data_IF_582339456728
#
_entry.id   IF_582339456728
#
_cell.length_a   1.000
_cell.length_b   1.000
_cell.length_c   1.000
_cell.angle_alpha   90.00
_cell.angle_beta   90.00
_cell.angle_gamma   90.00
#
_symmetry.space_group_name_H-M   'P 1'
#
loop_
_entity.id
_entity.type
_entity.pdbx_description
1 polymer ?
#
# COMPACT_ATOMS: atom_id res chain seq x y z
N UNK A 1 14.08 5.02 9.79
CA UNK A 1 13.61 5.80 8.61
C UNK A 1 13.51 5.84 7.54
N UNK A 2 14.77 5.83 7.34
CA UNK A 2 15.16 5.79 5.29
C UNK A 2 14.48 4.41 4.50
N UNK A 3 14.76 3.67 5.39
CA UNK A 3 14.18 2.04 5.35
C UNK A 3 13.12 1.44 4.94
N UNK A 4 12.55 2.46 6.03
CA UNK A 4 10.75 2.25 6.42
C UNK A 4 10.44 2.79 4.90
N UNK A 5 10.63 3.93 4.73
CA UNK A 5 10.08 4.44 3.67
C UNK A 5 10.25 3.87 2.25
N UNK A 6 11.27 3.56 2.09
CA UNK A 6 11.74 2.87 0.24
C UNK A 6 11.00 1.86 0.75
N UNK A 7 10.74 1.23 1.83
CA UNK A 7 10.18 -0.56 2.18
C UNK A 7 8.72 -0.35 1.59
N UNK A 8 8.33 0.92 2.17
CA UNK A 8 6.46 1.32 1.98
C UNK A 8 6.38 1.46 0.37
N UNK A 9 7.11 1.73 -0.13
CA UNK A 9 7.52 2.38 -1.50
C UNK A 9 7.57 1.54 -2.40
N UNK A 10 8.02 0.53 -2.11
CA UNK A 10 8.40 -0.88 -2.59
C UNK A 10 7.45 -1.74 -2.46
N UNK A 11 6.56 -1.58 -1.68
CA UNK A 11 5.33 -2.52 -1.96
C UNK A 11 4.16 -1.82 -2.75
N UNK A 12 4.28 -0.51 -2.07
CA UNK A 12 2.88 -0.19 -3.14
C UNK A 12 3.33 0.11 -4.79
N UNK A 13 4.86 -0.02 -5.11
CA UNK A 13 4.99 -0.42 -6.50
C UNK A 13 5.18 -2.01 -6.77
N UNK A 14 4.98 -3.05 -6.04
CA UNK A 14 4.71 -4.25 -6.33
C UNK A 14 3.14 -4.57 -6.62
N UNK A 15 2.29 -3.66 -5.73
CA UNK A 15 0.85 -3.23 -5.70
C UNK A 15 0.49 -3.01 -7.30
N UNK A 16 1.15 -2.15 -7.73
CA UNK A 16 0.88 -1.32 -8.89
C UNK A 16 1.18 -2.20 -10.11
N UNK A 17 2.57 -3.23 -10.11
CA UNK A 17 2.87 -3.96 -10.79
C UNK A 17 1.95 -5.25 -10.58
N UNK A 18 1.06 -5.45 -10.07
CA UNK A 18 -0.03 -6.42 -9.51
C UNK A 18 -1.40 -5.95 -10.22
N UNK A 19 -1.14 -4.96 -10.16
CA UNK A 19 -2.48 -4.19 -10.91
C UNK A 19 -2.53 -4.14 -12.74
N UNK A 20 -1.20 -3.22 -12.61
CA UNK A 20 -1.09 -3.45 -14.17
C UNK A 20 -0.85 -4.65 -15.31
N UNK A 21 -0.06 -6.12 -14.56
CA UNK A 21 -0.27 -7.45 -14.55
C UNK A 21 -2.03 -8.14 -15.02
N UNK A 22 -2.67 -7.58 -14.40
CA UNK A 22 -4.23 -7.75 -14.19
C UNK A 22 -5.06 -6.62 -14.95
N UNK A 23 -4.45 -5.76 -15.15
CA UNK A 23 -4.89 -5.46 -16.35
C UNK A 23 -4.58 -5.84 -17.93
N UNK A 24 -3.31 -6.09 -17.86
CA UNK A 24 -2.64 -6.91 -19.23
C UNK A 24 -3.24 -7.86 -19.74
N UNK A 25 -3.72 -9.14 -18.54
CA UNK A 25 -4.56 -10.49 -18.60
C UNK A 25 -5.85 -9.89 -18.84
N UNK A 26 -6.46 -9.26 -18.47
CA UNK A 26 -7.77 -8.73 -18.89
C UNK A 26 -8.94 -8.62 -20.19
N UNK A 27 -7.92 -7.63 -21.11
CA UNK A 27 -7.92 -7.10 -21.73
C UNK A 27 -6.93 -7.72 -22.97
N UNK A 28 -7.71 -8.15 -24.36
CA UNK A 28 -6.94 -8.30 -25.38
C UNK A 28 -6.25 -7.62 -26.25
N UNK A 29 -6.15 -6.10 -25.87
CA UNK A 29 -5.74 -5.48 -26.68
C UNK A 29 -5.20 -3.99 -25.82
N UNK A 30 -3.99 -4.44 -24.75
CA UNK A 30 -4.02 -3.03 -24.03
C UNK A 30 -2.58 -2.15 -24.55
N UNK A 31 -2.64 -1.01 -25.34
CA UNK A 31 -1.12 -0.06 -25.94
C UNK A 31 -0.27 -0.14 -24.05
N UNK A 32 0.85 -0.65 -24.00
CA UNK A 32 1.60 -0.15 -23.14
C UNK A 32 2.43 1.03 -23.40
N UNK A 33 2.00 2.06 -22.64
CA UNK A 33 2.02 3.29 -22.45
C UNK A 33 3.66 3.77 -21.04
N UNK A 34 4.75 3.59 -21.47
CA UNK A 34 5.49 3.12 -20.61
C UNK A 34 5.70 4.85 -19.56
N UNK A 35 5.05 6.05 -20.16
CA UNK A 35 5.37 7.31 -18.58
C UNK A 35 3.55 6.97 -18.13
N UNK A 36 2.87 6.45 -18.61
CA UNK A 36 1.54 5.77 -18.10
C UNK A 36 1.86 5.02 -16.88
N UNK A 37 2.41 4.06 -17.23
CA UNK A 37 2.85 3.18 -16.21
C UNK A 37 4.13 3.61 -14.98
N UNK A 38 5.16 4.05 -15.28
CA UNK A 38 5.90 5.03 -14.41
C UNK A 38 5.20 5.51 -13.72
N UNK A 39 4.25 6.75 -14.16
CA UNK A 39 3.73 7.50 -13.39
C UNK A 39 2.37 6.83 -12.78
N UNK A 40 2.15 6.02 -13.05
CA UNK A 40 0.96 5.21 -12.32
C UNK A 40 1.84 4.30 -11.20
N UNK A 41 2.99 3.57 -11.03
CA UNK A 41 3.57 3.12 -10.01
C UNK A 41 4.41 4.08 -9.20
N UNK A 42 4.59 5.14 -10.09
CA UNK A 42 5.44 5.93 -9.04
C UNK A 42 4.20 6.47 -7.47
N UNK A 43 2.99 6.75 -8.36
CA UNK A 43 1.46 7.27 -7.57
C UNK A 43 1.26 6.31 -6.77
N UNK A 44 1.45 5.06 -7.24
CA UNK A 44 1.00 3.50 -6.42
C UNK A 44 2.05 3.80 -4.61
N UNK A 45 3.61 3.54 -5.57
CA UNK A 45 4.67 4.15 -4.14
C UNK A 45 4.31 5.14 -3.31
N UNK A 46 4.15 5.80 -3.68
CA UNK A 46 3.79 7.28 -3.28
C UNK A 46 2.36 7.38 -1.89
N UNK A 47 1.66 6.47 -2.48
CA UNK A 47 0.82 6.22 -2.10
C UNK A 47 0.69 4.91 -0.74
N UNK A 48 2.07 3.61 -1.16
CA UNK A 48 2.34 3.49 0.40
C UNK A 48 3.08 3.71 1.10
N UNK A 49 4.25 4.34 0.39
CA UNK A 49 4.84 5.24 1.53
C UNK A 49 4.43 6.77 2.70
N UNK A 50 2.71 7.09 2.08
CA UNK A 50 1.65 7.68 2.66
C UNK A 50 1.52 6.73 3.69
N UNK A 51 0.51 5.94 3.38
CA UNK A 51 -0.05 4.81 4.22
C UNK A 51 0.89 4.39 5.19
N UNK A 52 2.42 4.03 5.07
CA UNK A 52 3.03 3.52 6.06
C UNK A 52 3.18 4.81 6.83
N UNK A 53 3.61 5.67 6.87
CA UNK A 53 3.82 7.20 7.50
C UNK A 53 2.74 7.11 8.54
N UNK A 54 1.36 7.00 7.83
CA UNK A 54 0.01 7.19 8.58
C UNK A 54 0.22 6.64 9.78
N UNK A 55 0.02 5.23 9.47
CA UNK A 55 0.24 4.32 10.55
C UNK A 55 1.31 4.21 11.47
N UNK A 56 2.47 4.60 11.05
CA UNK A 56 3.51 4.58 12.11
C UNK A 56 2.97 5.93 13.05
N UNK A 57 2.83 6.66 12.68
CA UNK A 57 2.56 8.55 13.09
C UNK A 57 1.08 7.57 14.23
N UNK A 58 -0.20 7.30 13.90
CA UNK A 58 -0.84 6.87 14.64
C UNK A 58 -0.28 5.75 15.67
N UNK A 59 0.81 5.19 16.12
CA UNK A 59 1.50 4.23 16.92
C UNK A 59 1.41 2.91 16.99
N UNK A 60 0.95 2.11 15.93
CA UNK A 60 0.68 1.04 15.51
C UNK A 60 1.98 0.61 15.20
N UNK A 61 2.32 -0.47 15.79
CA UNK A 61 3.33 -1.35 15.78
C UNK A 61 3.30 -2.73 16.04
N UNK A 62 3.97 -3.38 15.41
CA UNK A 62 3.90 -5.21 15.39
C UNK A 62 4.83 -5.53 16.31
N UNK A 63 4.62 -6.68 17.30
CA UNK A 63 5.49 -6.78 18.13
C UNK A 63 6.36 -5.55 18.85
N UNK A 64 6.01 -4.58 19.07
CA UNK A 64 6.40 -3.66 20.21
C UNK A 64 7.58 -2.76 19.09
N UNK A 65 7.70 -3.13 17.67
CA UNK A 65 8.44 -2.47 16.40
C UNK A 65 7.94 -1.97 15.22
N UNK A 66 8.60 -1.01 14.32
CA UNK A 66 8.12 -0.96 13.83
C UNK A 66 9.19 -1.01 12.90
N UNK A 67 9.17 -2.27 11.96
CA UNK A 67 10.24 -2.96 11.12
C UNK A 67 10.16 -2.36 9.54
N UNK A 68 10.99 -2.50 8.96
CA UNK A 68 11.02 -2.04 7.23
C UNK A 68 10.22 -3.24 6.52
N UNK A 69 9.84 -4.58 7.23
CA UNK A 69 9.21 -5.67 6.44
C UNK A 69 7.71 -5.13 6.73
N UNK A 70 7.11 -4.93 8.14
CA UNK A 70 5.72 -4.64 8.50
C UNK A 70 5.35 -3.31 7.66
N UNK A 71 6.41 -1.82 7.42
CA UNK A 71 6.29 -0.88 6.57
C UNK A 71 6.33 -1.42 4.92
N UNK A 72 6.69 -2.38 4.32
CA UNK A 72 6.76 -2.82 2.89
C UNK A 72 5.40 -3.69 2.99
N UNK A 73 4.45 -4.40 3.72
CA UNK A 73 2.96 -4.82 4.32
C UNK A 73 2.24 -3.59 3.69
N UNK A 74 2.08 -2.76 4.28
CA UNK A 74 1.40 -1.48 4.76
C UNK A 74 1.54 -1.00 3.49
N UNK A 75 2.78 -0.76 2.91
CA UNK A 75 2.63 0.04 1.58
C UNK A 75 2.07 -0.50 1.01
N UNK A 76 1.76 -2.08 0.59
CA UNK A 76 1.42 -2.90 -0.32
C UNK A 76 0.07 -3.11 -0.04
N UNK A 77 -0.46 -2.69 1.00
CA UNK A 77 -2.25 -3.42 1.38
C UNK A 77 -2.72 -1.37 0.92
N UNK A 78 -1.31 -0.52 1.28
CA UNK A 78 -1.94 0.98 1.19
C UNK A 78 -3.17 1.63 1.74
N UNK A 79 -3.98 2.07 0.84
CA UNK A 79 -5.45 3.00 1.43
C UNK A 79 -6.12 1.55 2.23
N UNK A 80 -6.18 0.88 1.41
CA UNK A 80 -7.02 -0.46 2.16
C UNK A 80 -6.84 -0.75 3.41
N UNK A 81 -5.54 -1.11 4.21
CA UNK A 81 -4.96 -1.08 5.50
C UNK A 81 -5.25 -0.10 6.07
N UNK A 82 -5.25 1.36 5.41
CA UNK A 82 -5.65 2.75 6.26
C UNK A 82 -6.73 2.72 6.34
N UNK A 83 -8.13 2.11 5.37
CA UNK A 83 -9.23 1.63 6.14
C UNK A 83 -9.63 1.02 6.84
N UNK A 84 -8.76 -0.48 7.13
CA UNK A 84 -9.40 -1.16 7.88
C UNK A 84 -8.96 -0.73 9.28
N UNK A 85 -7.37 -0.48 9.53
CA UNK A 85 -6.81 0.60 10.75
C UNK A 85 -8.08 1.37 11.18
N UNK A 86 -8.59 2.41 10.40
CA UNK A 86 -9.88 3.19 11.06
C UNK A 86 -10.87 2.51 11.39
N UNK A 87 -10.96 1.66 10.86
CA UNK A 87 -12.49 0.71 11.15
C UNK A 87 -12.23 -0.01 12.67
N UNK A 88 -11.40 -0.32 12.81
CA UNK A 88 -10.49 -0.89 14.30
C UNK A 88 -10.63 -0.03 15.45
N UNK A 89 -9.82 1.50 14.88
CA UNK A 89 -9.76 2.55 15.72
C UNK A 89 -10.90 2.71 16.34
N UNK A 90 -12.22 3.29 15.13
CA UNK A 90 -13.68 3.46 15.72
C UNK A 90 -14.36 2.85 16.11
N UNK A 91 -13.91 1.27 16.47
CA UNK A 91 -15.09 0.36 16.52
C UNK A 91 -15.77 0.25 15.99
N UNK A 92 -15.97 0.12 14.82
CA UNK A 92 -16.85 -0.22 13.35
C UNK A 92 -16.48 -1.66 13.41
N UNK A 93 -16.23 -2.66 13.95
CA UNK A 93 -16.57 -3.67 13.62
C UNK A 93 -17.90 -4.29 13.44
N UNK A 94 -18.01 -5.03 12.81
CA UNK A 94 -19.69 -5.51 12.13
C UNK A 94 -20.02 -6.23 12.95
N UNK A 95 -20.60 -5.20 14.31
CA UNK A 95 -21.80 -5.77 15.04
C UNK A 95 -23.18 -5.99 13.82
N UNK A 96 -22.87 -7.34 13.22
CA UNK A 96 -24.53 -7.67 13.12
C UNK A 96 -24.03 -9.69 12.84
N UNK A 97 -23.92 -10.08 13.59
CA UNK A 97 -24.71 -10.70 14.23
C UNK A 97 -26.29 -10.79 13.86
#
# INVERSE_FOLDING_TARGET
MFSVIIAAFGGGILRGLVGFVKYQFSYKEVKFRLFYFLGMMFISGTIGAVAAISIKEVGFTLLGSFTPALSFIIGYAGGDFVENIYKIIIKKSSFND
#
